data_IF_789163198651
#
_entry.id   IF_789163198651
#
_cell.length_a   1.000
_cell.length_b   1.000
_cell.length_c   1.000
_cell.angle_alpha   90.00
_cell.angle_beta   90.00
_cell.angle_gamma   90.00
#
_symmetry.space_group_name_H-M   'P 1'
#
loop_
_entity.id
_entity.type
_entity.pdbx_description
1 polymer ?
#
# COMPACT_ATOMS: atom_id res chain seq x y z
N UNK A 1 12.00 -19.17 -4.86
CA UNK A 1 12.81 -18.66 -5.32
C UNK A 1 13.24 -17.75 -7.06
N UNK A 2 13.43 -18.55 -7.96
CA UNK A 2 13.11 -17.99 -9.03
C UNK A 2 12.04 -17.36 -9.31
N UNK A 3 10.88 -18.22 -8.95
CA UNK A 3 9.70 -17.95 -8.86
C UNK A 3 9.00 -16.40 -9.05
N UNK A 4 10.02 -15.81 -8.16
CA UNK A 4 10.14 -14.08 -7.55
C UNK A 4 10.62 -13.20 -8.91
N UNK A 5 11.43 -13.87 -9.12
CA UNK A 5 12.15 -13.40 -10.11
C UNK A 5 11.73 -12.97 -11.68
N UNK A 6 11.11 -13.82 -11.54
CA UNK A 6 10.37 -14.23 -13.07
C UNK A 6 8.58 -13.42 -12.78
N UNK A 7 8.22 -13.06 -11.75
CA UNK A 7 7.30 -12.38 -11.83
C UNK A 7 7.43 -10.58 -12.55
N UNK A 8 6.68 -11.23 -13.68
CA UNK A 8 6.86 -9.71 -14.83
C UNK A 8 5.36 -9.25 -14.75
N UNK A 9 4.56 -9.38 -13.93
CA UNK A 9 3.45 -9.10 -14.22
C UNK A 9 3.64 -7.80 -13.50
N UNK A 10 2.14 -6.85 -14.02
CA UNK A 10 2.35 -5.55 -13.24
C UNK A 10 1.31 -5.38 -12.06
N UNK A 11 1.68 -4.69 -11.20
CA UNK A 11 0.94 -4.64 -9.68
C UNK A 11 0.72 -3.10 -9.93
N UNK A 12 -0.18 -2.56 -8.79
CA UNK A 12 -0.62 -1.63 -8.33
C UNK A 12 -0.55 -1.02 -6.92
N UNK A 13 -0.11 -0.28 -6.33
CA UNK A 13 -0.25 0.49 -4.94
C UNK A 13 -1.67 0.75 -4.85
N UNK A 14 -2.25 0.22 -3.27
CA UNK A 14 -3.90 0.43 -3.46
C UNK A 14 -3.36 1.09 -1.88
N UNK A 15 -4.49 1.86 -1.08
CA UNK A 15 -4.49 2.21 -0.03
C UNK A 15 -5.70 2.01 0.25
N UNK A 16 -6.21 2.21 1.77
CA UNK A 16 -7.75 2.11 1.97
C UNK A 16 -7.80 3.19 3.05
N UNK A 17 -9.26 3.15 3.60
CA UNK A 17 -9.30 4.82 4.56
C UNK A 17 -8.81 4.67 5.91
N UNK A 18 -7.85 3.76 6.20
CA UNK A 18 -7.08 4.10 7.15
C UNK A 18 -5.73 4.04 7.14
N UNK A 19 -5.28 4.28 5.78
CA UNK A 19 -3.89 4.60 5.18
C UNK A 19 -3.11 3.27 5.42
N UNK A 20 -3.78 2.16 5.09
CA UNK A 20 -2.70 1.02 5.29
C UNK A 20 -2.61 0.63 3.49
N UNK A 21 -1.28 0.00 2.86
CA UNK A 21 -0.82 -0.01 1.58
C UNK A 21 -0.74 -1.44 1.46
N UNK A 22 -1.32 -1.97 0.37
CA UNK A 22 -0.87 -3.02 -0.71
C UNK A 22 -0.88 -3.33 -1.87
N UNK A 23 -0.48 -3.89 -2.18
CA UNK A 23 -0.25 -3.94 -3.73
C UNK A 23 -1.68 -5.04 -4.41
N UNK A 24 -1.71 -4.74 -5.60
CA UNK A 24 -2.87 -5.86 -6.42
C UNK A 24 -2.86 -5.64 -7.74
N UNK A 25 -3.19 -6.50 -8.05
CA UNK A 25 -3.03 -6.49 -9.84
C UNK A 25 -3.50 -5.25 -10.51
N UNK A 26 -2.78 -4.89 -11.27
CA UNK A 26 -3.10 -3.87 -12.28
C UNK A 26 -4.53 -3.90 -13.11
N UNK A 27 -4.39 -5.14 -13.28
CA UNK A 27 -5.67 -5.56 -15.06
C UNK A 27 -6.44 -6.01 -13.88
N UNK A 28 -6.77 -6.16 -12.41
CA UNK A 28 -7.90 -6.48 -12.30
C UNK A 28 -8.21 -5.15 -11.27
N UNK A 29 -10.10 -5.61 -10.72
CA UNK A 29 -10.53 -4.61 -10.44
C UNK A 29 -10.44 -4.30 -8.73
N UNK A 30 -10.16 -3.12 -8.74
CA UNK A 30 -9.81 -2.77 -7.30
C UNK A 30 -10.96 -2.79 -6.22
N UNK A 31 -10.36 -3.96 -4.82
CA UNK A 31 -11.28 -4.30 -4.41
C UNK A 31 -12.48 -2.62 -3.46
N UNK A 32 -13.50 -3.51 -3.32
CA UNK A 32 -14.31 -1.88 -2.59
C UNK A 32 -13.72 -1.67 -1.14
N UNK A 33 -13.44 -0.22 -1.12
CA UNK A 33 -12.54 0.44 0.07
C UNK A 33 -11.04 0.65 -0.03
N UNK A 34 -10.79 0.27 -1.19
CA UNK A 34 -9.27 0.49 -1.98
C UNK A 34 -9.50 1.69 -2.68
N UNK A 35 -8.49 1.89 -3.44
CA UNK A 35 -8.15 2.63 -3.68
C UNK A 35 -6.36 3.03 -4.85
N UNK A 36 -6.48 3.11 -5.77
CA UNK A 36 -4.88 3.34 -6.60
C UNK A 36 -4.80 4.67 -5.93
N UNK A 37 -3.02 4.42 -5.76
CA UNK A 37 -2.34 5.71 -5.38
C UNK A 37 -1.45 6.28 -6.47
N UNK A 38 -1.36 5.44 -7.93
CA UNK A 38 -0.40 6.60 -8.80
C UNK A 38 0.50 5.73 -8.93
N UNK A 39 1.17 4.85 -8.33
CA UNK A 39 2.17 3.95 -8.89
C UNK A 39 1.94 2.00 -9.09
N UNK A 40 2.65 2.09 -10.24
CA UNK A 40 2.63 1.01 -10.37
C UNK A 40 3.78 0.25 -11.11
N UNK A 41 4.22 -1.17 -11.24
CA UNK A 41 5.15 -1.30 -11.96
C UNK A 41 4.92 -3.21 -11.61
N UNK A 42 6.33 -3.80 -11.78
CA UNK A 42 6.70 -5.07 -10.85
C UNK A 42 6.40 -5.01 -9.37
N UNK A 43 6.20 -6.32 -8.80
CA UNK A 43 6.10 -6.06 -7.30
C UNK A 43 7.43 -5.50 -6.70
N UNK A 44 8.10 -5.63 -6.88
CA UNK A 44 9.72 -5.19 -6.02
C UNK A 44 9.42 -3.52 -5.67
N UNK A 45 8.74 -2.97 -7.06
CA UNK A 45 8.71 -1.66 -7.04
C UNK A 45 8.33 -1.17 -6.18
N UNK A 46 7.01 -1.88 -6.46
CA UNK A 46 5.69 -1.30 -5.51
C UNK A 46 5.78 -1.45 -4.37
N UNK A 47 6.91 -2.42 -3.41
CA UNK A 47 6.85 -2.63 -2.09
C UNK A 47 7.56 -1.90 -2.04
N UNK A 48 8.70 -1.47 -2.78
CA UNK A 48 10.17 -0.41 -2.18
C UNK A 48 8.84 0.69 -1.79
N UNK A 49 8.15 1.48 -3.07
CA UNK A 49 7.47 2.25 -2.84
C UNK A 49 6.82 2.30 -1.39
N UNK A 50 5.85 1.33 -0.76
CA UNK A 50 5.19 1.26 -0.03
C UNK A 50 5.85 1.48 1.36
N UNK A 51 7.00 1.40 1.28
CA UNK A 51 8.52 1.13 2.40
C UNK A 51 8.50 2.46 2.17
N UNK A 52 8.56 3.39 1.44
CA UNK A 52 9.33 4.69 1.21
C UNK A 52 8.16 5.97 1.99
N UNK A 53 6.32 5.29 1.63
CA UNK A 53 5.59 6.54 2.02
C UNK A 53 4.92 5.70 3.36
N UNK A 54 5.11 4.70 3.49
CA UNK A 54 4.21 4.26 5.14
C UNK A 54 5.03 3.91 5.88
N UNK A 55 5.24 5.60 6.52
CA UNK A 55 6.33 5.47 7.80
C UNK A 55 5.67 4.86 8.93
N UNK A 56 4.30 4.90 8.65
CA UNK A 56 4.03 4.50 10.24
C UNK A 56 2.95 3.68 9.90
N UNK A 57 2.50 2.62 10.58
CA UNK A 57 2.16 1.41 9.82
C UNK A 57 0.96 1.33 10.59
N UNK A 58 0.81 2.36 11.85
CA UNK A 58 -1.00 2.45 12.19
C UNK A 58 -1.83 2.59 11.54
N UNK A 59 -3.17 2.16 11.66
CA UNK A 59 -4.07 2.44 10.88
C UNK A 59 -4.45 4.37 11.57
N UNK A 60 -4.79 4.54 10.78
CA UNK A 60 -5.06 6.40 10.53
C UNK A 60 -5.66 6.76 11.75
N UNK A 61 -6.95 5.79 12.23
CA UNK A 61 -8.08 6.75 13.22
C UNK A 61 -6.67 6.05 14.17
N UNK A 62 -5.92 5.54 14.59
CA UNK A 62 -5.45 4.93 15.83
C UNK A 62 -4.48 6.20 16.08
N UNK A 63 -3.98 6.62 14.80
CA UNK A 63 -3.31 7.68 14.55
C UNK A 63 -3.53 9.08 14.75
N UNK A 64 -4.80 9.58 14.52
CA UNK A 64 -5.41 10.64 15.13
C UNK A 64 -5.88 10.48 16.85
N UNK A 65 -6.09 9.43 17.30
CA UNK A 65 -6.96 9.51 18.14
C UNK A 65 -5.68 9.85 19.06
N UNK A 66 -4.45 8.98 19.03
CA UNK A 66 -3.06 9.32 19.73
C UNK A 66 -2.91 11.01 19.60
N UNK A 67 -2.93 11.85 18.12
CA UNK A 67 -2.80 13.22 18.12
C UNK A 67 -3.73 14.29 18.60
N UNK A 68 -4.97 13.59 19.50
CA UNK A 68 -5.69 13.75 20.00
C UNK A 68 -5.64 13.95 21.47
N UNK A 69 -4.71 12.69 21.77
CA UNK A 69 -4.70 12.70 23.31
C UNK A 69 -3.14 13.40 23.91
N UNK A 70 -2.49 14.34 22.46
CA UNK A 70 -1.22 14.79 22.47
C UNK A 70 -0.36 14.08 22.63
N UNK A 71 -0.56 12.54 22.09
CA UNK A 71 0.98 11.60 22.19
C UNK A 71 1.24 11.46 21.18
N UNK A 72 1.09 12.47 19.91
CA UNK A 72 1.43 12.25 18.67
C UNK A 72 3.07 12.84 18.92
#
# INVERSE_FOLDING_TARGET
>A
MADDEEDTRTYTVVVNHEEQYSIWFANKEIPKGWREVGKQGLKAECLSYIEEVWTDMRPLSLRKSMAERGLG
#
